data_IF_411298135057
#
_entry.id   IF_411298135057
#
_cell.length_a   1.000
_cell.length_b   1.000
_cell.length_c   1.000
_cell.angle_alpha   90.00
_cell.angle_beta   90.00
_cell.angle_gamma   90.00
#
_symmetry.space_group_name_H-M   'P 1'
#
loop_
_entity.id
_entity.type
_entity.pdbx_description
1 polymer ?
#
# COMPACT_ATOMS: atom_id res chain seq x y z
N UNK A 1 -0.23 25.81 0.87
CA UNK A 1 0.66 25.28 0.26
C UNK A 1 1.28 24.88 1.17
N UNK A 2 1.07 23.39 1.40
CA UNK A 2 2.11 22.73 2.30
C UNK A 2 3.47 22.18 1.94
N UNK A 3 4.21 22.49 3.27
CA UNK A 3 5.48 21.96 2.79
C UNK A 3 5.96 20.39 3.67
N UNK A 4 5.58 19.54 2.46
CA UNK A 4 6.10 18.22 2.94
C UNK A 4 7.30 18.36 3.70
N UNK A 5 7.76 18.10 4.95
CA UNK A 5 8.51 18.05 5.93
C UNK A 5 9.63 16.79 5.08
N UNK A 6 10.99 17.35 5.03
CA UNK A 6 11.88 16.34 4.82
C UNK A 6 11.66 14.86 5.23
N UNK A 7 11.36 14.77 6.55
CA UNK A 7 10.96 13.91 7.08
C UNK A 7 9.70 12.86 6.46
N UNK A 8 9.19 13.71 6.18
CA UNK A 8 7.26 13.03 5.15
C UNK A 8 7.83 12.42 3.67
N UNK A 9 8.71 13.46 2.96
CA UNK A 9 9.40 12.91 1.86
C UNK A 9 10.22 11.43 2.04
N UNK A 10 11.12 11.58 3.20
CA UNK A 10 11.76 10.26 3.47
C UNK A 10 11.13 8.93 3.61
N UNK A 11 10.27 9.46 4.13
CA UNK A 11 9.11 8.06 4.76
C UNK A 11 8.27 7.55 3.62
N UNK A 12 7.65 8.68 2.84
CA UNK A 12 7.05 8.35 1.37
C UNK A 12 7.69 7.60 0.70
N UNK A 13 9.46 7.74 0.53
CA UNK A 13 10.47 7.39 -0.36
C UNK A 13 10.62 5.61 0.01
N UNK A 14 10.80 5.72 1.54
CA UNK A 14 10.85 4.49 2.62
C UNK A 14 9.99 3.27 2.32
N UNK A 15 8.48 4.16 2.21
CA UNK A 15 7.01 3.08 1.87
C UNK A 15 7.21 2.85 0.46
N UNK A 16 7.27 3.89 -0.53
CA UNK A 16 7.22 3.15 -1.95
C UNK A 16 8.37 2.77 -2.47
N UNK A 17 9.59 2.70 -2.17
CA UNK A 17 11.39 1.75 -2.69
C UNK A 17 11.11 0.59 -1.62
N UNK A 18 10.70 0.59 -0.63
CA UNK A 18 9.83 -1.56 0.07
C UNK A 18 8.56 -1.70 -0.60
N UNK A 19 8.02 -1.24 -1.76
CA UNK A 19 6.14 -1.97 -1.97
C UNK A 19 7.45 -2.74 -2.75
N UNK A 20 6.72 -3.93 -3.22
CA UNK A 20 6.73 -4.79 -4.27
C UNK A 20 6.86 -4.46 -5.72
N UNK A 21 5.30 -3.26 -5.61
CA UNK A 21 5.60 -2.61 -7.20
C UNK A 21 7.54 -2.41 -7.82
N UNK A 22 8.06 -1.89 -6.55
CA UNK A 22 9.33 -1.39 -7.29
C UNK A 22 10.30 -2.85 -7.26
N UNK A 23 10.30 -3.49 -6.68
CA UNK A 23 11.17 -4.86 -7.20
C UNK A 23 10.59 -5.45 -8.47
N UNK A 24 9.04 -5.27 -8.32
CA UNK A 24 8.77 -6.21 -9.81
C UNK A 24 8.99 -5.35 -10.90
N UNK A 25 9.25 -4.11 -10.53
CA UNK A 25 9.54 -3.05 -12.07
C UNK A 25 11.03 -3.05 -12.25
N UNK A 26 11.82 -3.59 -11.46
CA UNK A 26 13.05 -3.48 -11.53
C UNK A 26 13.56 -4.93 -12.05
N UNK A 27 13.07 -5.89 -11.87
CA UNK A 27 12.89 -7.42 -12.71
C UNK A 27 12.18 -7.81 -13.71
N UNK A 28 11.22 -6.33 -14.05
CA UNK A 28 11.30 -6.34 -15.11
C UNK A 28 12.15 -5.23 -16.61
N UNK A 29 12.46 -4.59 -15.54
CA UNK A 29 14.24 -4.06 -16.57
C UNK A 29 15.09 -4.79 -16.55
N UNK A 30 15.20 -5.89 -15.55
CA UNK A 30 16.20 -6.15 -15.98
C UNK A 30 16.29 -7.66 -16.70
N UNK A 31 15.11 -8.26 -16.96
CA UNK A 31 14.62 -8.95 -18.16
C UNK A 31 14.84 -8.30 -19.37
N UNK A 32 14.10 -7.43 -19.88
CA UNK A 32 13.83 -5.97 -20.90
C UNK A 32 15.62 -6.29 -21.24
N UNK A 33 16.35 -5.58 -20.14
CA UNK A 33 17.89 -5.33 -20.72
C UNK A 33 19.34 -6.65 -21.07
N UNK A 34 18.54 -7.71 -20.73
CA UNK A 34 18.75 -9.09 -21.05
C UNK A 34 20.01 -9.34 -19.97
N UNK A 35 20.18 -8.32 -18.94
CA UNK A 35 21.31 -8.59 -17.74
C UNK A 35 21.63 -9.80 -17.54
N UNK A 36 23.10 -10.20 -17.22
CA UNK A 36 23.67 -11.79 -17.37
C UNK A 36 23.12 -12.41 -15.98
N UNK A 37 23.02 -11.39 -14.35
CA UNK A 37 22.27 -11.30 -13.52
C UNK A 37 21.25 -12.44 -13.90
N UNK A 38 20.55 -12.56 -14.91
CA UNK A 38 19.22 -13.37 -14.91
C UNK A 38 19.40 -15.10 -15.26
N UNK A 39 20.87 -15.37 -15.12
CA UNK A 39 21.55 -16.65 -15.91
C UNK A 39 21.51 -17.37 -14.55
N UNK A 40 21.93 -16.35 -12.94
CA UNK A 40 22.26 -17.37 -11.40
C UNK A 40 20.85 -17.76 -11.25
N UNK A 41 19.97 -16.66 -10.77
CA UNK A 41 18.83 -16.59 -9.88
C UNK A 41 17.77 -16.41 -10.21
N UNK A 42 17.14 -16.54 -11.68
CA UNK A 42 15.70 -16.24 -11.92
C UNK A 42 14.51 -16.80 -10.97
N UNK A 43 14.70 -18.33 -10.85
CA UNK A 43 13.93 -19.10 -9.58
C UNK A 43 13.55 -18.52 -8.40
N UNK A 44 14.99 -18.33 -7.77
CA UNK A 44 14.92 -17.87 -6.22
C UNK A 44 14.45 -16.32 -6.47
N UNK A 45 14.26 -15.35 -7.52
CA UNK A 45 13.50 -14.03 -7.87
C UNK A 45 12.13 -14.58 -7.55
N UNK A 46 11.72 -15.08 -8.27
CA UNK A 46 10.38 -15.60 -9.01
C UNK A 46 9.76 -16.24 -7.40
N UNK A 47 10.52 -17.06 -6.91
CA UNK A 47 9.90 -18.03 -5.28
C UNK A 47 9.70 -16.61 -4.41
N UNK A 48 10.51 -15.66 -4.27
CA UNK A 48 10.31 -14.83 -3.45
C UNK A 48 9.89 -13.99 -3.51
N UNK A 49 9.19 -13.50 -4.86
CA UNK A 49 8.46 -12.54 -5.38
C UNK A 49 6.94 -13.12 -5.17
N UNK A 50 6.86 -14.33 -5.23
CA UNK A 50 5.41 -15.43 -5.17
C UNK A 50 5.04 -15.17 -3.07
N UNK A 51 6.18 -15.61 -2.88
CA UNK A 51 6.02 -15.62 -0.91
C UNK A 51 5.71 -14.11 -0.48
N UNK A 52 6.39 -13.24 -1.08
CA UNK A 52 5.88 -11.84 -0.53
C UNK A 52 4.50 -11.59 -1.17
N UNK A 53 3.96 -11.88 -2.57
CA UNK A 53 2.97 -11.32 -2.49
C UNK A 53 1.67 -12.62 -1.64
N UNK A 54 2.15 -13.73 -1.46
CA UNK A 54 1.50 -14.49 -0.57
C UNK A 54 1.50 -14.11 0.38
N UNK A 55 2.50 -13.72 1.17
CA UNK A 55 2.50 -12.78 2.31
C UNK A 55 1.69 -11.45 2.80
N UNK A 56 1.89 -10.69 1.52
CA UNK A 56 1.14 -9.61 1.62
C UNK A 56 -0.40 -10.18 1.58
N UNK A 57 -0.93 -10.88 0.78
CA UNK A 57 -2.44 -10.87 0.96
C UNK A 57 -2.80 -11.30 2.13
N UNK A 58 -1.95 -12.37 2.89
CA UNK A 58 -2.25 -13.14 4.21
C UNK A 58 -2.39 -11.43 4.93
N UNK A 59 -1.27 -10.84 5.24
CA UNK A 59 -1.33 -9.93 5.99
C UNK A 59 -2.76 -8.79 5.80
N UNK A 60 -3.05 -8.33 4.74
CA UNK A 60 -4.27 -7.69 4.34
C UNK A 60 -5.24 -7.89 4.57
N UNK A 61 -5.36 -9.34 4.64
CA UNK A 61 -6.83 -9.92 5.01
C UNK A 61 -6.71 -9.26 6.81
N UNK A 62 -5.63 -10.06 7.19
CA UNK A 62 -5.79 -9.69 8.52
C UNK A 62 -5.88 -8.11 9.14
N UNK A 63 -5.61 -7.12 8.75
CA UNK A 63 -6.23 -6.29 8.46
C UNK A 63 -7.87 -5.54 8.13
N UNK A 64 -8.47 -6.64 7.92
CA UNK A 64 -9.46 -6.29 7.87
C UNK A 64 -10.52 -6.17 9.14
N UNK A 65 -10.56 -4.58 9.71
CA UNK A 65 -11.33 -4.37 10.58
C UNK A 65 -12.48 -4.54 10.25
N UNK A 66 -13.21 -5.05 11.12
CA UNK A 66 -15.23 -4.53 10.75
C UNK A 66 -15.96 -3.27 11.39
N UNK A 67 -16.10 -2.55 10.96
CA UNK A 67 -16.54 -1.41 11.23
C UNK A 67 -18.44 -1.36 11.17
N UNK A 68 -19.00 -2.81 11.46
CA UNK A 68 -20.09 -3.03 11.58
C UNK A 68 -20.54 -2.94 12.68
N UNK A 69 -21.41 -1.82 13.39
CA UNK A 69 -22.20 -1.14 14.46
C UNK A 69 -20.92 -0.13 14.99
N UNK A 70 -20.28 0.09 14.69
CA UNK A 70 -18.73 1.21 15.19
C UNK A 70 -19.55 2.50 14.86
N UNK A 71 -19.38 3.53 15.75
CA UNK A 71 -19.82 4.61 15.83
C UNK A 71 -18.17 5.82 15.65
N UNK A 72 -18.00 6.41 14.42
CA UNK A 72 -16.76 7.36 14.41
C UNK A 72 -17.18 8.89 14.18
N UNK A 73 -16.75 9.61 15.13
CA UNK A 73 -16.83 11.34 14.74
C UNK A 73 -15.68 11.65 13.89
N UNK A 74 -15.61 12.03 12.93
CA UNK A 74 -14.59 12.64 11.60
C UNK A 74 -14.86 14.58 11.72
N UNK A 75 -13.78 15.08 12.31
CA UNK A 75 -14.13 16.68 12.06
C UNK A 75 -13.22 16.99 10.65
N UNK A 76 -13.81 17.74 9.91
CA UNK A 76 -13.69 18.44 8.82
C UNK A 76 -14.32 17.13 7.79
N UNK A 77 -15.44 16.54 7.67
CA UNK A 77 -15.38 15.33 7.00
C UNK A 77 -16.27 15.67 6.06
N UNK A 78 -16.74 17.00 5.58
CA UNK A 78 -17.59 17.86 4.95
C UNK A 78 -17.18 17.88 3.76
N UNK A 79 -15.73 17.93 3.66
CA UNK A 79 -14.92 18.36 2.56
C UNK A 79 -13.55 17.38 2.15
N UNK A 80 -13.34 17.32 0.58
CA UNK A 80 -11.95 16.60 0.34
C UNK A 80 -11.97 15.75 0.99
N UNK A 81 -10.24 14.96 1.57
CA UNK A 81 -10.35 13.70 2.25
C UNK A 81 -11.37 12.72 3.33
N UNK A 82 -11.52 14.45 4.23
CA UNK A 82 -12.21 14.18 4.98
C UNK A 82 -13.59 13.19 4.59
N UNK A 83 -14.33 14.31 3.32
CA UNK A 83 -15.39 13.43 2.78
C UNK A 83 -15.34 12.23 2.13
N UNK A 84 -13.94 11.84 1.49
CA UNK A 84 -14.05 10.64 0.97
C UNK A 84 -13.82 9.35 2.11
N UNK A 85 -13.48 9.89 3.20
CA UNK A 85 -12.95 9.06 4.43
C UNK A 85 -14.44 8.69 5.32
N UNK A 86 -15.04 9.80 5.53
CA UNK A 86 -16.71 9.23 5.79
C UNK A 86 -17.78 8.74 5.21
N UNK A 87 -17.31 8.71 3.70
CA UNK A 87 -18.17 8.07 2.60
C UNK A 87 -17.67 6.57 2.71
N UNK A 88 -16.17 6.33 2.91
CA UNK A 88 -15.66 4.76 2.59
C UNK A 88 -16.09 4.39 4.40
N UNK A 89 -15.87 4.85 5.10
CA UNK A 89 -16.76 4.56 6.67
C UNK A 89 -17.89 3.74 6.48
N UNK A 90 -18.96 4.94 6.52
CA UNK A 90 -20.21 4.76 6.25
C UNK A 90 -20.78 3.33 5.60
N UNK A 91 -20.02 3.20 3.89
CA UNK A 91 -19.94 1.95 2.92
C UNK A 91 -19.44 0.65 3.76
N UNK A 92 -18.09 0.82 4.78
CA UNK A 92 -18.19 -0.12 5.41
C UNK A 92 -19.04 -0.61 6.80
N UNK A 93 -19.97 0.01 6.91
CA UNK A 93 -21.43 -0.27 8.05
C UNK A 93 -20.82 0.42 9.23
N UNK A 94 -19.84 1.50 9.44
CA UNK A 94 -20.14 2.66 10.25
C UNK A 94 -21.12 3.78 10.00
N UNK A 95 -21.28 3.83 11.64
CA UNK A 95 -22.29 4.94 11.76
C UNK A 95 -21.31 6.21 11.93
N UNK A 96 -21.12 7.40 11.18
CA UNK A 96 -20.85 8.77 10.90
C UNK A 96 -20.86 9.88 11.27
N UNK A 97 -20.27 10.36 12.20
CA UNK A 97 -20.70 11.62 12.43
C UNK A 97 -20.00 12.54 11.75
N UNK A 98 -20.14 13.80 10.99
CA UNK A 98 -19.42 14.79 10.35
C UNK A 98 -19.48 16.12 11.28
#
# INVERSE_FOLDING_TARGET
MVFASIDEVVHLFKVALCHYSSMALTFAVLVFTGHPLLSAWPLTFLALTVVLLVWQRIVNRRARVSWDNETVLITGGASGLGQLLSQTLALNGATVVV
#
